data_IF_266082167638
#
_entry.id   IF_266082167638
#
_cell.length_a   1.000
_cell.length_b   1.000
_cell.length_c   1.000
_cell.angle_alpha   90.00
_cell.angle_beta   90.00
_cell.angle_gamma   90.00
#
_symmetry.space_group_name_H-M   'P 1'
#
loop_
_entity.id
_entity.type
_entity.pdbx_description
1 polymer ?
#
# COMPACT_ATOMS: atom_id res chain seq x y z
N UNK A 1 0.68 -6.82 4.90
CA UNK A 1 -0.34 -5.95 4.78
C UNK A 1 -1.77 -6.31 5.72
N UNK A 2 -2.24 -7.40 5.57
CA UNK A 2 -3.12 -7.31 6.76
C UNK A 2 -3.24 -7.53 7.87
N UNK A 3 -1.77 -7.27 8.81
CA UNK A 3 -1.76 -7.50 9.92
C UNK A 3 -1.31 -6.19 10.32
N UNK A 4 -0.82 -5.14 9.05
CA UNK A 4 -0.68 -4.06 9.66
C UNK A 4 -1.60 -2.89 9.53
N UNK A 5 -2.98 -3.57 8.93
CA UNK A 5 -4.14 -2.58 8.44
C UNK A 5 -5.03 -2.94 10.03
N UNK A 6 -5.09 -4.38 10.37
CA UNK A 6 -5.50 -4.54 11.78
C UNK A 6 -4.85 -4.28 13.34
N UNK A 7 -3.62 -3.94 13.29
CA UNK A 7 -2.97 -3.51 13.88
C UNK A 7 -3.31 -2.20 14.00
N UNK A 8 -3.06 -1.78 12.67
CA UNK A 8 -3.61 -0.16 12.70
C UNK A 8 -4.11 0.63 12.90
N UNK A 9 -5.27 -0.46 12.59
CA UNK A 9 -7.14 0.31 13.14
C UNK A 9 -7.03 0.20 14.86
N UNK A 10 -6.18 -0.91 15.54
CA UNK A 10 -6.11 -0.78 16.70
C UNK A 10 -5.36 0.61 17.11
N UNK A 11 -4.93 0.51 16.55
CA UNK A 11 -3.93 2.11 16.82
C UNK A 11 -4.70 3.26 16.89
N UNK A 12 -5.94 3.53 15.82
CA UNK A 12 -6.35 4.39 15.46
C UNK A 12 -7.90 4.56 16.38
N UNK A 13 -8.39 3.70 16.43
CA UNK A 13 -9.27 3.28 17.40
C UNK A 13 -9.11 3.07 19.05
N UNK A 14 -8.38 2.20 19.76
CA UNK A 14 -8.11 1.79 20.44
C UNK A 14 -6.85 2.71 21.37
N UNK A 15 -5.84 3.38 20.47
CA UNK A 15 -5.01 3.92 21.19
C UNK A 15 -3.86 3.13 21.13
N UNK A 16 -3.66 1.56 20.98
CA UNK A 16 -2.86 0.63 21.40
C UNK A 16 -1.52 0.99 21.00
N UNK A 17 -0.58 1.24 21.69
CA UNK A 17 1.00 1.73 21.56
C UNK A 17 0.97 2.56 20.98
N UNK A 18 0.60 4.14 21.59
CA UNK A 18 0.37 5.19 22.08
C UNK A 18 0.02 6.22 23.21
N UNK A 19 0.39 5.13 24.08
CA UNK A 19 -0.05 5.77 25.20
C UNK A 19 -1.49 5.57 26.23
N UNK A 20 -2.44 5.27 25.07
CA UNK A 20 -3.92 5.28 25.44
C UNK A 20 -4.34 6.47 24.97
N UNK A 21 -3.78 7.04 23.94
CA UNK A 21 -4.51 8.21 23.27
C UNK A 21 -5.07 7.83 22.17
N UNK A 22 -6.15 7.86 21.71
CA UNK A 22 -6.56 7.36 20.62
C UNK A 22 -6.09 8.66 19.50
N UNK A 23 -5.40 8.63 18.68
CA UNK A 23 -4.48 9.19 16.95
C UNK A 23 -6.20 9.94 16.68
N UNK A 24 -6.94 9.17 16.28
CA UNK A 24 -8.34 9.88 15.60
C UNK A 24 -7.71 9.98 14.10
N UNK A 25 -8.78 10.47 13.71
CA UNK A 25 -8.77 11.19 12.26
C UNK A 25 -7.93 12.39 12.22
N UNK A 26 -7.32 13.16 12.74
CA UNK A 26 -7.18 14.42 13.12
C UNK A 26 -5.42 14.46 12.02
N UNK A 27 -4.62 13.44 11.46
CA UNK A 27 -4.29 13.92 10.66
C UNK A 27 -4.43 13.84 9.27
N UNK A 28 -5.43 13.36 9.26
CA UNK A 28 -5.75 13.27 7.49
C UNK A 28 -6.42 15.06 7.32
N UNK A 29 -6.63 15.78 7.99
CA UNK A 29 -7.27 17.32 7.58
C UNK A 29 -6.26 18.13 8.42
N UNK A 30 -5.64 17.77 9.74
CA UNK A 30 -4.83 18.68 10.13
C UNK A 30 -3.96 19.43 9.39
N UNK A 31 -3.33 18.84 9.00
CA UNK A 31 -1.59 19.05 8.25
C UNK A 31 -2.27 19.16 6.48
N UNK A 32 -3.08 20.47 6.34
CA UNK A 32 -3.63 20.88 4.97
C UNK A 32 -4.90 20.77 4.78
N UNK A 33 -5.40 19.98 4.87
CA UNK A 33 -6.42 19.50 4.77
C UNK A 33 -6.70 18.23 4.21
N UNK A 34 -7.46 17.19 3.66
CA UNK A 34 -7.62 15.78 2.69
C UNK A 34 -6.78 16.18 1.38
N UNK A 35 -7.01 17.45 0.94
CA UNK A 35 -6.39 17.88 -0.35
C UNK A 35 -5.10 18.59 -0.19
N UNK A 36 -3.99 18.56 0.41
CA UNK A 36 -2.84 19.21 0.85
C UNK A 36 -2.40 19.84 -0.11
N UNK A 37 -2.25 19.34 -1.40
CA UNK A 37 -1.56 19.71 -2.36
C UNK A 37 -2.29 20.21 -3.76
N UNK A 38 -3.99 20.56 -3.23
CA UNK A 38 -5.34 20.89 -4.34
C UNK A 38 -4.71 20.15 -5.32
N UNK A 39 -5.29 20.77 -6.58
CA UNK A 39 -5.51 20.23 -7.94
C UNK A 39 -4.37 19.61 -8.24
N UNK A 40 -2.90 20.25 -8.43
CA UNK A 40 -1.65 19.81 -8.85
C UNK A 40 -1.16 18.77 -8.09
N UNK A 41 -1.33 18.79 -6.29
CA UNK A 41 -0.80 17.23 -6.20
C UNK A 41 -1.49 15.96 -6.37
N UNK A 42 -2.94 16.54 -6.17
CA UNK A 42 -3.75 15.10 -7.07
C UNK A 42 -3.38 14.71 -8.36
N UNK A 43 -3.42 15.61 -9.16
CA UNK A 43 -2.39 15.34 -10.54
C UNK A 43 -1.06 14.26 -10.35
N UNK A 44 -0.16 15.34 -9.50
CA UNK A 44 1.25 14.43 -9.25
C UNK A 44 1.35 13.45 -9.22
N UNK A 45 0.50 13.05 -8.22
CA UNK A 45 0.24 11.71 -7.56
C UNK A 45 -0.60 10.76 -8.53
N UNK A 46 -1.49 10.90 -8.89
CA UNK A 46 -2.23 10.05 -10.39
C UNK A 46 -1.19 9.98 -11.28
N UNK A 47 -0.66 10.46 -11.44
CA UNK A 47 1.15 9.79 -12.38
C UNK A 47 1.55 9.45 -12.16
N UNK A 48 2.09 9.57 -10.74
CA UNK A 48 3.00 8.74 -9.65
C UNK A 48 2.29 7.22 -9.69
N UNK A 49 0.95 6.93 -9.34
CA UNK A 49 -0.03 5.69 -9.69
C UNK A 49 -0.04 5.26 -10.38
N UNK A 50 -0.14 6.16 -11.30
CA UNK A 50 -0.29 5.21 -13.22
C UNK A 50 0.85 4.48 -13.36
N UNK A 51 1.89 5.25 -13.16
CA UNK A 51 3.35 5.09 -13.38
C UNK A 51 4.18 3.63 -12.56
N UNK A 52 3.24 3.69 -11.53
CA UNK A 52 3.54 1.93 -10.62
C UNK A 52 2.04 1.09 -10.74
N UNK A 53 1.80 0.97 -12.01
CA UNK A 53 0.52 0.16 -12.23
C UNK A 53 0.99 -0.22 -13.65
N UNK A 54 2.55 0.10 -14.25
CA UNK A 54 3.11 -0.22 -15.47
C UNK A 54 3.22 -1.88 -15.38
N UNK A 55 2.87 -2.92 -15.50
CA UNK A 55 3.22 -4.18 -15.39
C UNK A 55 1.41 -4.42 -15.62
N UNK A 56 0.87 -4.07 -15.18
CA UNK A 56 -0.93 -5.06 -15.21
C UNK A 56 -1.55 -5.31 -16.70
N UNK A 57 -0.66 -4.92 -17.92
CA UNK A 57 -0.62 -5.33 -19.04
C UNK A 57 -0.47 -6.98 -18.84
N UNK A 58 0.49 -7.51 -18.26
CA UNK A 58 1.13 -8.76 -18.21
C UNK A 58 -0.21 -9.74 -17.67
N UNK A 59 -1.37 -9.26 -17.18
CA UNK A 59 -2.62 -9.97 -16.85
C UNK A 59 -3.37 -10.47 -18.15
N UNK A 60 -3.51 -8.91 -18.95
CA UNK A 60 -3.92 -9.32 -20.31
C UNK A 60 -3.02 -10.44 -21.03
N UNK A 61 -2.17 -10.66 -21.29
CA UNK A 61 -1.45 -11.67 -21.97
C UNK A 61 -1.40 -12.96 -21.63
N UNK A 62 -1.52 -12.92 -20.03
CA UNK A 62 -1.43 -14.40 -19.42
C UNK A 62 -2.52 -14.70 -19.87
N UNK A 63 -3.57 -13.94 -19.72
CA UNK A 63 -5.01 -14.09 -20.18
C UNK A 63 -5.94 -15.16 -21.50
N UNK A 64 -4.47 -14.38 -22.46
CA UNK A 64 -4.53 -14.85 -23.79
C UNK A 64 -4.31 -16.73 -23.87
N UNK A 65 -3.54 -16.88 -23.04
CA UNK A 65 -3.41 -18.24 -22.56
C UNK A 65 -4.15 -19.23 -21.80
N UNK A 66 -5.45 -18.90 -21.18
CA UNK A 66 -5.95 -19.19 -20.02
C UNK A 66 -6.93 -20.33 -20.76
N UNK A 67 -7.23 -21.33 -20.27
CA UNK A 67 -8.52 -22.32 -21.14
C UNK A 67 -9.78 -21.71 -21.00
N UNK A 68 -10.37 -20.21 -20.32
CA UNK A 68 -11.74 -20.08 -21.18
C UNK A 68 -11.52 -18.31 -20.45
N UNK A 69 -10.56 -17.52 -21.42
CA UNK A 69 -10.31 -16.14 -21.15
C UNK A 69 -10.99 -15.66 -20.64
N UNK A 70 -12.64 -15.58 -21.13
CA UNK A 70 -13.40 -14.30 -21.04
C UNK A 70 -14.21 -14.31 -19.42
N UNK A 71 -14.35 -15.31 -19.27
CA UNK A 71 -14.54 -16.05 -17.45
C UNK A 71 -13.33 -15.67 -16.57
N UNK A 72 -12.24 -16.23 -17.00
CA UNK A 72 -11.32 -16.01 -16.22
C UNK A 72 -10.52 -14.81 -16.34
N UNK A 73 -10.55 -14.09 -16.91
CA UNK A 73 -10.50 -12.65 -16.67
C UNK A 73 -11.30 -11.75 -16.32
N UNK A 74 -12.32 -11.67 -16.14
CA UNK A 74 -13.90 -11.25 -15.61
C UNK A 74 -13.37 -11.45 -13.97
N UNK A 75 -12.83 -12.70 -13.62
CA UNK A 75 -12.94 -13.02 -12.17
C UNK A 75 -11.94 -12.09 -11.74
N UNK A 76 -10.40 -12.78 -12.77
CA UNK A 76 -9.30 -11.65 -12.11
C UNK A 76 -9.35 -10.49 -12.04
N UNK A 77 -9.75 -9.92 -13.34
CA UNK A 77 -9.78 -8.38 -12.69
C UNK A 77 -10.16 -8.02 -11.14
N UNK A 78 -12.08 -8.67 -11.22
CA UNK A 78 -12.41 -8.31 -9.85
C UNK A 78 -11.58 -8.38 -8.99
N UNK A 79 -10.66 -9.48 -8.68
CA UNK A 79 -10.12 -10.14 -7.67
C UNK A 79 -9.07 -9.28 -7.37
N UNK A 80 -8.28 -9.21 -8.53
CA UNK A 80 -7.15 -8.01 -8.47
C UNK A 80 -7.61 -6.54 -7.71
N UNK A 81 -8.78 -5.98 -8.53
CA UNK A 81 -8.93 -4.63 -7.72
C UNK A 81 -9.62 -4.40 -6.04
N UNK A 82 -9.88 -5.98 -5.96
CA UNK A 82 -10.70 -6.07 -4.37
C UNK A 82 -9.66 -5.85 -3.65
N UNK A 83 -8.24 -7.01 -4.36
CA UNK A 83 -7.39 -6.66 -3.30
C UNK A 83 -6.50 -5.93 -3.27
N UNK A 84 -6.21 -4.82 -4.21
CA UNK A 84 -5.79 -3.27 -4.55
C UNK A 84 -6.22 -2.25 -3.63
N UNK A 85 -7.96 -2.30 -3.22
CA UNK A 85 -8.34 -1.35 -2.61
C UNK A 85 -8.23 -1.82 -1.21
N UNK A 86 -8.52 -3.03 -1.08
CA UNK A 86 -7.70 -3.41 0.41
C UNK A 86 -6.32 -2.93 0.97
N UNK A 87 -5.26 -3.56 0.16
CA UNK A 87 -3.95 -3.74 0.50
C UNK A 87 -3.76 -2.25 0.16
N UNK A 88 -3.50 -1.86 -0.84
CA UNK A 88 -2.91 -0.54 -1.33
C UNK A 88 -3.95 0.76 -0.59
N UNK A 89 -5.05 1.05 -0.48
CA UNK A 89 -5.42 2.15 -0.33
C UNK A 89 -5.96 1.71 1.40
N UNK A 90 -5.98 1.01 1.73
CA UNK A 90 -6.45 0.29 3.30
C UNK A 90 -4.92 0.79 4.16
N UNK A 91 -3.79 0.36 3.22
CA UNK A 91 -2.62 0.70 3.72
C UNK A 91 -2.41 1.99 3.92
N UNK A 92 -3.00 2.39 2.88
CA UNK A 92 -2.30 3.90 2.69
C UNK A 92 -2.96 4.74 4.03
N UNK A 93 -4.65 4.82 4.31
CA UNK A 93 -5.31 5.73 4.71
C UNK A 93 -4.85 5.00 6.01
N UNK A 94 -4.36 3.55 6.62
CA UNK A 94 -3.91 3.75 7.60
C UNK A 94 -2.49 4.12 8.20
N UNK A 95 -1.62 4.46 7.31
CA UNK A 95 -0.21 5.07 7.71
C UNK A 95 -0.66 6.18 7.66
N UNK A 96 -1.43 7.02 6.50
CA UNK A 96 -1.81 8.69 7.02
C UNK A 96 -2.34 8.85 8.12
N UNK A 97 -2.97 8.25 8.38
CA UNK A 97 -4.04 8.49 9.85
C UNK A 97 -3.32 8.24 11.28
N UNK A 98 -1.86 7.32 10.94
CA UNK A 98 -0.99 7.31 12.43
C UNK A 98 -0.03 8.07 12.05
N UNK A 99 0.32 8.51 10.96
CA UNK A 99 1.75 9.66 10.78
C UNK A 99 1.42 10.95 10.00
N UNK A 100 1.62 12.19 10.26
CA UNK A 100 1.25 12.73 9.05
C UNK A 100 1.83 12.86 7.88
N UNK A 101 1.37 13.19 6.79
CA UNK A 101 1.89 13.07 5.59
C UNK A 101 2.82 13.37 4.97
N UNK A 102 3.16 14.94 5.84
CA UNK A 102 4.54 15.15 5.50
C UNK A 102 5.80 14.58 6.35
N UNK A 103 5.64 13.94 6.83
CA UNK A 103 6.59 13.01 7.78
C UNK A 103 7.33 11.53 7.03
N UNK A 104 6.33 11.03 5.99
CA UNK A 104 6.19 10.00 5.87
C UNK A 104 7.34 10.35 4.26
N UNK A 105 8.28 9.18 4.73
CA UNK A 105 9.76 9.22 4.00
C UNK A 105 10.81 9.53 4.51
N UNK A 106 10.94 10.33 5.19
CA UNK A 106 12.32 11.24 5.95
C UNK A 106 12.96 9.97 7.10
N UNK A 107 11.88 9.20 7.65
CA UNK A 107 13.13 8.26 8.89
C UNK A 107 13.03 7.10 8.46
N UNK A 108 12.83 6.46 6.76
CA UNK A 108 12.61 5.19 6.40
C UNK A 108 11.32 4.60 6.20
N UNK A 109 11.33 3.73 5.96
CA UNK A 109 10.25 2.28 5.61
C UNK A 109 8.89 2.92 6.20
N UNK A 110 7.29 3.80 5.87
CA UNK A 110 6.19 3.64 6.66
C UNK A 110 5.50 1.97 7.09
N UNK A 111 5.57 1.65 6.24
CA UNK A 111 5.45 -0.24 6.86
C UNK A 111 6.11 -0.45 8.16
N UNK A 112 7.83 -0.22 7.85
CA UNK A 112 8.53 -0.13 8.89
C UNK A 112 8.63 0.02 10.24
N UNK A 113 8.18 1.60 10.24
CA UNK A 113 7.79 2.42 10.96
C UNK A 113 6.57 2.59 11.95
N UNK A 114 5.73 1.86 11.10
CA UNK A 114 3.99 1.16 11.93
C UNK A 114 4.14 0.39 12.73
N UNK A 115 5.13 -0.33 12.35
CA UNK A 115 5.50 -1.83 13.15
C UNK A 115 6.43 -1.05 14.31
N UNK A 116 6.66 -0.33 14.54
CA UNK A 116 8.58 -0.05 15.18
C UNK A 116 7.47 0.62 16.31
N UNK A 117 6.48 1.30 16.15
CA UNK A 117 5.35 2.00 17.34
C UNK A 117 4.68 1.51 17.67
N UNK A 118 4.51 0.03 17.80
CA UNK A 118 4.26 -1.22 18.38
C UNK A 118 4.75 -1.37 19.27
N UNK A 119 6.30 -1.19 18.93
CA UNK A 119 7.62 -2.12 19.41
C UNK A 119 7.90 -3.51 19.11
N UNK A 120 7.41 -3.80 17.98
CA UNK A 120 7.18 -5.33 17.06
C UNK A 120 8.82 -4.36 16.26
N UNK A 121 9.97 -4.37 16.77
CA UNK A 121 11.72 -4.33 16.36
C UNK A 121 11.96 -5.41 15.59
N UNK A 122 11.45 -6.68 15.40
CA UNK A 122 11.42 -7.63 14.72
C UNK A 122 10.95 -7.27 12.81
N UNK A 123 9.43 -6.77 12.88
CA UNK A 123 9.50 -6.88 11.79
C UNK A 123 9.92 -6.11 10.76
N UNK A 124 10.88 -4.98 11.32
CA UNK A 124 11.77 -4.27 10.21
C UNK A 124 12.14 -5.23 9.37
N UNK A 125 13.01 -6.23 9.82
CA UNK A 125 13.78 -7.28 9.21
C UNK A 125 12.63 -7.96 8.00
N UNK A 126 11.80 -8.57 8.84
CA UNK A 126 10.75 -9.34 7.67
C UNK A 126 10.34 -8.36 6.85
N UNK A 127 10.31 -7.46 6.90
CA UNK A 127 9.12 -6.31 6.11
C UNK A 127 10.58 -6.00 5.18
N UNK A 128 11.47 -5.68 5.20
CA UNK A 128 12.57 -5.44 4.21
C UNK A 128 13.09 -7.02 3.54
N UNK A 129 12.87 -7.96 4.17
CA UNK A 129 13.31 -9.07 3.46
C UNK A 129 12.33 -9.39 2.32
N UNK A 130 10.82 -9.29 2.81
CA UNK A 130 9.73 -9.35 2.15
C UNK A 130 9.60 -8.97 0.93
N UNK A 131 9.64 -7.57 1.00
CA UNK A 131 10.14 -6.09 0.02
C UNK A 131 11.20 -6.38 -1.18
N UNK A 132 12.05 -6.89 -0.43
CA UNK A 132 13.25 -7.54 -1.59
C UNK A 132 12.96 -8.55 -2.19
N UNK A 133 12.61 -9.75 -1.69
CA UNK A 133 11.91 -11.04 -2.31
C UNK A 133 10.83 -11.02 -3.51
N UNK A 134 9.89 -10.24 -3.34
CA UNK A 134 8.68 -9.40 -4.07
C UNK A 134 9.07 -8.95 -5.37
N UNK A 135 10.43 -7.65 -4.93
CA UNK A 135 10.81 -6.86 -6.38
C UNK A 135 11.98 -7.48 -7.10
N UNK A 136 12.30 -8.52 -6.55
CA UNK A 136 13.35 -9.71 -7.51
C UNK A 136 12.24 -10.58 -7.85
N UNK A 137 10.77 -10.68 -7.54
CA UNK A 137 9.89 -11.57 -8.24
C UNK A 137 9.14 -10.46 -9.51
N UNK A 138 9.47 -9.29 -9.23
CA UNK A 138 8.52 -8.72 -10.07
C UNK A 138 9.59 -8.51 -12.01
N UNK A 139 10.92 -8.17 -11.17
CA UNK A 139 12.37 -8.16 -12.06
C UNK A 139 12.15 -9.64 -13.14
N UNK A 140 11.62 -10.74 -12.63
CA UNK A 140 12.05 -12.08 -12.91
C UNK A 140 10.70 -11.88 -14.11
N UNK A 141 9.50 -11.95 -13.66
CA UNK A 141 8.31 -11.51 -14.41
C UNK A 141 8.77 -10.53 -15.35
N UNK A 142 8.85 -9.37 -15.24
CA UNK A 142 9.58 -8.32 -16.50
C UNK A 142 10.16 -8.98 -17.32
N UNK A 143 11.49 -9.61 -16.57
CA UNK A 143 12.22 -10.41 -17.81
C UNK A 143 11.78 -11.35 -18.93
N UNK A 144 10.53 -12.26 -18.10
CA UNK A 144 10.22 -13.04 -19.20
C UNK A 144 9.01 -12.62 -20.25
N UNK A 145 8.90 -11.19 -19.48
CA UNK A 145 7.52 -10.36 -20.30
C UNK A 145 8.22 -9.51 -21.35
N UNK A 146 9.29 -9.48 -21.72
CA UNK A 146 10.06 -8.82 -22.39
C UNK A 146 11.08 -9.97 -23.39
N UNK A 147 10.97 -11.21 -23.47
CA UNK A 147 11.25 -11.91 -23.98
C UNK A 147 10.12 -12.50 -25.37
#
# INVERSE_FOLDING_TARGET
>A
IIVMIVVGLGVIFFGFGNGGHSIGFGNLTEHGGFFAGGWKGFLTALCIVVASYQGVELIGITAGEAKNPQVTLRSAVGKVLWRILIFYVGAIFVIVTIFPWDQIGSNGSPFVLTFAKIGITAAAGIINFVVLTAALSGCNSGMYSCG
#
